data_IF_843959777898
#
_entry.id   IF_843959777898
#
_cell.length_a   1.000
_cell.length_b   1.000
_cell.length_c   1.000
_cell.angle_alpha   90.00
_cell.angle_beta   90.00
_cell.angle_gamma   90.00
#
_symmetry.space_group_name_H-M   'P 1'
#
loop_
_entity.id
_entity.type
_entity.pdbx_description
1 polymer ?
#
# COMPACT_ATOMS: atom_id res chain seq x y z
N UNK A 1 -13.02 -8.34 28.37
CA UNK A 1 -13.50 -8.96 27.44
C UNK A 1 -13.91 -7.72 26.44
N UNK A 2 -12.88 -7.01 25.51
CA UNK A 2 -13.37 -6.24 24.76
C UNK A 2 -13.62 -6.63 23.60
N UNK A 3 -12.34 -7.84 23.17
CA UNK A 3 -12.87 -8.87 22.36
C UNK A 3 -13.80 -9.70 21.85
N UNK A 4 -14.67 -10.17 22.84
CA UNK A 4 -15.61 -11.04 23.44
C UNK A 4 -17.22 -10.04 22.68
N UNK A 5 -17.04 -8.69 23.33
CA UNK A 5 -17.70 -7.54 22.98
C UNK A 5 -17.71 -7.13 21.48
N UNK A 6 -16.74 -6.90 20.97
CA UNK A 6 -16.59 -6.49 19.06
C UNK A 6 -17.08 -7.71 18.49
N UNK A 7 -17.20 -9.22 19.02
CA UNK A 7 -17.81 -10.26 18.52
C UNK A 7 -19.41 -10.13 18.73
N UNK A 8 -20.02 -9.71 19.61
CA UNK A 8 -21.17 -9.37 19.08
C UNK A 8 -21.56 -8.51 18.16
N UNK A 9 -21.20 -7.01 18.10
CA UNK A 9 -21.66 -6.58 16.97
C UNK A 9 -21.65 -7.13 15.52
N UNK A 10 -22.54 -7.14 15.13
CA UNK A 10 -22.33 -7.84 13.46
C UNK A 10 -21.68 -6.69 12.92
N UNK A 11 -20.70 -7.13 12.04
CA UNK A 11 -19.57 -7.06 10.95
C UNK A 11 -20.41 -6.56 9.22
N UNK A 12 -19.72 -5.36 9.10
CA UNK A 12 -20.81 -4.75 7.74
C UNK A 12 -20.57 -5.49 6.62
N UNK A 13 -21.62 -5.40 5.84
CA UNK A 13 -22.27 -6.15 4.66
C UNK A 13 -21.38 -5.66 4.06
N UNK A 14 -20.78 -6.99 2.75
CA UNK A 14 -19.51 -6.96 2.14
C UNK A 14 -18.26 -7.08 2.56
N UNK A 15 -17.94 -6.92 3.63
CA UNK A 15 -16.87 -7.18 4.58
C UNK A 15 -16.37 -8.44 4.25
N UNK A 16 -17.09 -9.28 4.17
CA UNK A 16 -16.35 -10.54 3.98
C UNK A 16 -17.28 -11.18 2.51
N UNK A 17 -16.05 -11.50 1.54
CA UNK A 17 -16.59 -12.13 0.10
C UNK A 17 -17.28 -13.40 -0.04
N UNK A 18 -18.83 -12.70 -0.90
CA UNK A 18 -19.80 -14.07 -0.79
C UNK A 18 -18.89 -15.50 -1.04
N UNK A 19 -17.89 -15.62 -1.90
CA UNK A 19 -17.09 -16.62 -3.06
C UNK A 19 -16.04 -16.42 -1.62
N UNK A 20 -15.54 -17.71 -1.39
CA UNK A 20 -13.99 -17.54 -0.65
C UNK A 20 -13.82 -19.09 0.40
N UNK A 21 -12.87 -19.07 0.49
CA UNK A 21 -12.36 -20.15 1.45
C UNK A 21 -12.76 -19.58 2.88
N UNK A 22 -13.40 -21.08 3.65
CA UNK A 22 -14.18 -21.16 4.86
C UNK A 22 -12.88 -19.67 6.17
N UNK A 23 -11.55 -19.95 5.53
CA UNK A 23 -10.51 -19.47 6.37
C UNK A 23 -10.94 -17.55 6.20
N UNK A 24 -11.78 -17.08 5.09
CA UNK A 24 -11.69 -15.53 4.69
C UNK A 24 -12.69 -15.17 5.45
N UNK A 25 -13.89 -16.66 6.48
CA UNK A 25 -14.57 -15.69 6.90
C UNK A 25 -14.29 -15.21 8.03
N UNK A 26 -13.42 -16.18 8.87
CA UNK A 26 -12.44 -15.70 10.23
C UNK A 26 -12.03 -15.12 10.37
N UNK A 27 -11.49 -14.65 9.12
CA UNK A 27 -10.12 -13.51 9.06
C UNK A 27 -10.50 -12.32 9.48
N UNK A 28 -9.74 -11.37 10.44
CA UNK A 28 -9.58 -9.94 10.87
C UNK A 28 -9.83 -9.09 9.73
N UNK A 29 -10.35 -8.07 9.77
CA UNK A 29 -10.64 -7.19 8.57
C UNK A 29 -9.42 -6.42 8.21
N UNK A 30 -8.15 -6.30 9.08
CA UNK A 30 -7.04 -5.90 9.45
C UNK A 30 -5.97 -6.59 8.36
N UNK A 31 -6.58 -7.68 7.88
CA UNK A 31 -5.55 -8.47 7.18
C UNK A 31 -6.18 -8.74 5.46
N UNK A 32 -5.05 -8.47 4.60
CA UNK A 32 -5.31 -8.07 3.48
C UNK A 32 -5.65 -9.79 3.03
N UNK A 33 -6.28 -10.33 2.37
CA UNK A 33 -6.72 -11.34 1.58
C UNK A 33 -6.12 -11.69 0.95
N UNK A 34 -5.59 -12.96 1.13
CA UNK A 34 -3.91 -14.12 0.36
C UNK A 34 -4.71 -14.27 -0.83
N UNK A 35 -4.24 -13.77 -1.68
CA UNK A 35 -4.73 -14.36 -3.26
C UNK A 35 -4.22 -15.75 -3.45
N UNK A 36 -5.03 -16.66 -3.67
CA UNK A 36 -4.41 -18.14 -3.89
C UNK A 36 -4.97 -18.30 -5.42
N UNK A 37 -3.97 -18.43 -6.48
CA UNK A 37 -4.08 -19.16 -7.72
C UNK A 37 -5.18 -19.99 -7.99
N UNK A 38 -6.12 -19.51 -9.13
CA UNK A 38 -7.01 -20.18 -8.95
C UNK A 38 -7.75 -19.94 -10.57
N UNK A 39 -8.54 -20.82 -11.10
CA UNK A 39 -8.97 -20.39 -12.48
C UNK A 39 -9.78 -19.21 -12.42
N UNK A 40 -9.82 -19.09 -14.46
CA UNK A 40 -10.02 -18.01 -14.64
C UNK A 40 -11.70 -17.49 -14.41
N UNK A 41 -12.21 -16.66 -13.57
CA UNK A 41 -13.44 -16.55 -12.55
C UNK A 41 -13.44 -16.88 -11.62
N UNK A 42 -13.13 -17.79 -11.09
CA UNK A 42 -12.72 -17.96 -9.69
C UNK A 42 -13.21 -17.44 -8.69
N UNK A 43 -13.01 -16.32 -8.72
CA UNK A 43 -12.88 -14.92 -7.72
C UNK A 43 -13.43 -13.87 -8.59
N UNK A 44 -14.27 -13.20 -8.09
CA UNK A 44 -14.67 -11.53 -8.50
C UNK A 44 -15.13 -11.30 -7.13
N UNK A 45 -14.34 -10.41 -7.15
CA UNK A 45 -14.16 -9.07 -5.83
C UNK A 45 -15.25 -8.12 -6.32
N UNK A 46 -16.01 -7.70 -5.50
CA UNK A 46 -17.00 -6.56 -5.83
C UNK A 46 -17.41 -6.12 -4.46
N UNK A 47 -17.56 -4.70 -4.89
CA UNK A 47 -17.77 -3.65 -3.61
C UNK A 47 -19.32 -3.88 -3.15
N UNK A 48 -19.80 -2.89 -4.11
CA UNK A 48 -21.46 -2.80 -4.37
C UNK A 48 -22.17 -2.92 -5.28
N UNK A 49 -23.25 -2.36 -5.03
CA UNK A 49 -24.22 -2.27 -6.61
C UNK A 49 -24.24 -1.08 -7.25
N UNK A 50 -24.51 -0.86 -8.18
CA UNK A 50 -23.92 0.38 -9.20
C UNK A 50 -24.89 1.10 -8.49
N UNK A 51 -24.52 2.46 -8.73
CA UNK A 51 -25.41 3.72 -7.80
C UNK A 51 -25.96 3.34 -6.34
N UNK A 52 -25.17 2.52 -6.15
CA UNK A 52 -25.22 2.66 -4.40
C UNK A 52 -23.74 3.35 -3.73
N UNK A 53 -23.93 4.12 -2.85
CA UNK A 53 -22.98 5.17 -2.18
C UNK A 53 -21.38 4.19 -1.92
N UNK A 54 -20.56 3.89 -2.32
CA UNK A 54 -19.44 2.87 -2.28
C UNK A 54 -19.01 3.56 -0.40
N UNK A 55 -18.86 5.13 -0.33
CA UNK A 55 -18.08 5.71 1.15
C UNK A 55 -19.26 6.31 1.67
N UNK A 56 -19.81 5.95 2.88
CA UNK A 56 -20.53 6.56 3.76
C UNK A 56 -19.83 7.64 4.26
N UNK A 57 -20.28 8.98 4.32
CA UNK A 57 -19.79 9.80 5.39
C UNK A 57 -20.31 9.96 6.55
N UNK A 58 -18.99 9.80 8.11
CA UNK A 58 -19.24 9.82 9.22
C UNK A 58 -20.40 10.46 9.56
N UNK A 59 -21.68 10.49 10.49
CA UNK A 59 -21.90 11.43 11.39
C UNK A 59 -21.40 12.34 12.13
N UNK A 60 -20.50 11.72 12.60
CA UNK A 60 -19.40 12.17 13.77
C UNK A 60 -18.04 12.94 12.83
N UNK A 61 -17.87 13.78 13.18
CA UNK A 61 -16.40 14.31 12.87
C UNK A 61 -15.32 13.36 13.10
N UNK A 62 -14.30 12.69 12.15
CA UNK A 62 -13.28 12.27 13.27
C UNK A 62 -12.14 13.36 13.44
N UNK A 63 -11.17 13.36 14.45
CA UNK A 63 -9.79 14.47 14.75
C UNK A 63 -8.90 12.89 14.43
N UNK A 64 -9.06 12.10 14.44
CA UNK A 64 -7.80 10.98 14.53
C UNK A 64 -7.54 11.10 13.85
N UNK A 65 -7.78 11.06 12.27
CA UNK A 65 -7.49 11.27 10.76
C UNK A 65 -7.63 12.41 9.90
N UNK A 66 -7.03 13.61 10.18
CA UNK A 66 -8.14 14.99 9.52
C UNK A 66 -7.77 15.17 8.20
N UNK A 67 -6.74 14.13 7.78
CA UNK A 67 -6.40 14.38 6.21
C UNK A 67 -6.82 13.13 5.53
N UNK A 68 -7.59 12.03 6.31
CA UNK A 68 -7.97 10.76 5.32
C UNK A 68 -6.82 9.85 4.82
N UNK A 69 -5.74 9.59 5.28
CA UNK A 69 -4.39 9.00 5.29
C UNK A 69 -4.90 7.38 5.03
N UNK A 70 -5.77 6.90 6.26
CA UNK A 70 -6.16 5.63 5.92
C UNK A 70 -7.77 5.52 5.10
N UNK A 71 -8.37 5.97 4.47
CA UNK A 71 -9.11 5.41 3.05
C UNK A 71 -9.26 6.51 1.88
N UNK A 72 -8.89 6.48 1.07
CA UNK A 72 -8.69 7.31 -0.02
C UNK A 72 -10.30 7.68 -0.82
N UNK A 73 -10.85 8.47 -0.40
CA UNK A 73 -12.12 8.88 -1.11
C UNK A 73 -12.46 9.14 -2.21
N UNK A 74 -11.71 8.14 -3.55
CA UNK A 74 -11.96 8.21 -4.85
C UNK A 74 -13.19 8.73 -5.27
N UNK A 75 -13.56 9.42 -5.93
CA UNK A 75 -14.35 9.64 -6.93
C UNK A 75 -14.87 8.37 -7.91
N UNK A 76 -16.12 7.21 -8.04
CA UNK A 76 -16.03 6.48 -8.63
C UNK A 76 -17.86 6.45 -9.40
N UNK A 77 -17.55 6.64 -10.70
CA UNK A 77 -19.10 6.75 -11.34
C UNK A 77 -19.96 5.58 -11.00
N UNK A 78 -19.40 4.50 -11.27
CA UNK A 78 -20.08 3.24 -11.32
C UNK A 78 -21.36 3.58 -9.77
N UNK A 79 -20.55 4.34 -8.79
CA UNK A 79 -21.23 4.32 -7.60
C UNK A 79 -21.84 5.47 -7.10
N UNK A 80 -21.79 5.84 -7.95
CA UNK A 80 -22.72 7.37 -8.38
C UNK A 80 -24.00 7.44 -8.17
N UNK A 81 -25.02 7.93 -6.84
CA UNK A 81 -26.30 7.21 -7.01
C UNK A 81 -27.34 8.16 -8.40
N UNK A 82 -26.74 9.17 -8.98
CA UNK A 82 -27.45 9.96 -9.87
C UNK A 82 -27.48 9.48 -11.45
N UNK A 83 -26.03 8.79 -11.59
CA UNK A 83 -25.69 8.06 -12.86
C UNK A 83 -26.53 6.28 -12.60
N UNK A 84 -27.02 6.71 -11.76
CA UNK A 84 -27.64 4.69 -11.36
C UNK A 84 -28.35 4.61 -12.93
N UNK A 85 -29.63 5.57 -13.15
CA UNK A 85 -30.66 5.85 -14.53
C UNK A 85 -30.00 5.61 -15.42
N UNK A 86 -29.00 6.30 -15.41
CA UNK A 86 -28.01 5.99 -17.08
C UNK A 86 -27.45 4.75 -17.09
N UNK A 87 -26.89 3.83 -15.97
CA UNK A 87 -26.32 2.76 -16.09
C UNK A 87 -27.44 1.53 -16.14
N UNK A 88 -28.07 2.02 -15.48
CA UNK A 88 -29.59 0.57 -15.99
C UNK A 88 -29.96 0.90 -17.06
N UNK A 89 -30.05 1.61 -17.88
CA UNK A 89 -30.62 1.46 -19.46
C UNK A 89 -29.83 0.10 -19.81
N UNK A 90 -30.61 -1.08 -20.46
CA UNK A 90 -30.19 -2.04 -21.40
C UNK A 90 -29.29 -2.16 -21.91
N UNK A 91 -29.12 -1.04 -23.06
CA UNK A 91 -27.95 -0.86 -24.02
C UNK A 91 -26.76 -0.39 -22.82
N UNK A 92 -26.53 0.35 -22.37
CA UNK A 92 -25.75 0.46 -21.10
C UNK A 92 -24.99 -0.19 -20.14
N UNK A 93 -26.13 -1.89 -19.57
CA UNK A 93 -25.91 -2.53 -18.96
C UNK A 93 -24.80 -3.49 -20.10
N UNK A 94 -25.63 -3.98 -20.95
CA UNK A 94 -25.36 -4.55 -21.40
C UNK A 94 -23.56 -4.39 -21.98
N UNK A 95 -23.18 -2.86 -22.30
CA UNK A 95 -21.79 -2.53 -22.74
C UNK A 95 -20.92 -2.91 -21.16
N UNK A 96 -21.53 -2.34 -20.00
CA UNK A 96 -20.93 -3.00 -18.66
C UNK A 96 -20.06 -4.34 -18.58
N UNK A 97 -21.39 -5.00 -19.08
CA UNK A 97 -21.36 -6.73 -18.54
C UNK A 97 -20.43 -7.34 -20.09
N UNK A 98 -19.92 -6.51 -21.05
CA UNK A 98 -19.24 -6.95 -22.10
C UNK A 98 -17.55 -6.50 -21.57
N UNK A 99 -17.37 -5.47 -20.94
CA UNK A 99 -16.60 -4.56 -20.23
C UNK A 99 -16.07 -5.23 -19.27
N UNK A 100 -16.62 -6.17 -18.41
CA UNK A 100 -16.07 -7.03 -17.55
C UNK A 100 -16.49 -5.84 -16.02
N UNK A 101 -17.09 -4.98 -16.13
CA UNK A 101 -17.19 -4.23 -15.17
C UNK A 101 -17.96 -4.08 -14.01
N UNK A 102 -18.94 -4.87 -14.23
CA UNK A 102 -19.92 -5.35 -13.15
C UNK A 102 -20.52 -6.91 -13.37
N UNK A 103 -21.29 -7.53 -12.53
CA UNK A 103 -21.94 -8.45 -12.61
C UNK A 103 -23.28 -9.15 -13.28
N UNK A 104 -23.70 -9.92 -13.02
CA UNK A 104 -25.23 -9.98 -13.68
C UNK A 104 -26.26 -8.98 -12.79
N UNK A 105 -26.22 -9.18 -11.43
CA UNK A 105 -26.51 -8.49 -10.31
C UNK A 105 -26.56 -7.37 -10.01
N UNK A 106 -26.05 -6.19 -11.28
CA UNK A 106 -25.60 -5.02 -11.18
C UNK A 106 -24.49 -4.99 -9.78
N UNK A 107 -23.75 -5.79 -9.48
CA UNK A 107 -22.26 -5.61 -8.27
C UNK A 107 -21.38 -5.32 -9.25
N UNK A 108 -20.58 -4.22 -8.74
CA UNK A 108 -20.04 -3.41 -9.69
C UNK A 108 -18.20 -4.17 -9.50
N UNK A 109 -17.88 -4.87 -10.06
CA UNK A 109 -16.20 -5.73 -10.00
C UNK A 109 -15.27 -4.81 -9.68
N UNK A 110 -14.56 -5.29 -8.68
CA UNK A 110 -12.82 -4.26 -8.06
C UNK A 110 -12.25 -5.80 -8.22
N UNK A 111 -10.72 -4.55 -8.36
CA UNK A 111 -9.46 -5.31 -8.01
C UNK A 111 -9.48 -5.62 -6.64
N UNK A 112 -8.33 -6.83 -6.27
CA UNK A 112 -7.95 -7.28 -5.37
C UNK A 112 -7.49 -5.78 -4.60
N UNK A 113 -6.89 -5.23 -4.95
CA UNK A 113 -6.40 -4.19 -3.95
C UNK A 113 -7.53 -3.24 -3.72
N UNK A 114 -8.54 -2.90 -4.42
CA UNK A 114 -9.53 -1.57 -4.39
C UNK A 114 -10.46 -2.17 -3.33
N UNK A 115 -10.63 -3.66 -3.84
CA UNK A 115 -11.44 -4.16 -2.71
C UNK A 115 -10.83 -4.77 -1.46
N UNK A 116 -9.26 -4.45 -0.82
CA UNK A 116 -8.43 -4.74 0.49
C UNK A 116 -8.82 -2.89 0.83
N UNK A 117 -8.50 -2.29 -0.13
CA UNK A 117 -8.65 -1.08 0.49
C UNK A 117 -10.27 -0.42 0.92
N UNK A 118 -11.40 -0.95 0.19
CA UNK A 118 -12.71 -1.21 0.66
C UNK A 118 -13.15 -2.11 1.96
N UNK A 119 -12.00 -3.52 2.26
CA UNK A 119 -12.29 -3.63 3.52
C UNK A 119 -11.64 -2.93 4.71
N UNK A 120 -10.68 -1.90 4.57
CA UNK A 120 -9.72 -1.38 5.77
C UNK A 120 -10.40 -0.26 5.69
N UNK A 121 -11.69 0.27 5.12
CA UNK A 121 -13.02 1.51 5.10
C UNK A 121 -13.74 0.42 6.09
N UNK A 122 -14.61 -0.32 5.54
CA UNK A 122 -15.15 -1.23 6.44
C UNK A 122 -15.15 -1.37 8.12
N UNK A 123 -13.57 -2.20 8.02
CA UNK A 123 -12.89 -2.00 9.51
C UNK A 123 -13.28 -0.78 10.12
N UNK A 124 -12.83 0.80 9.74
CA UNK A 124 -13.36 1.82 10.58
C UNK A 124 -15.00 1.86 10.62
N UNK A 125 -15.78 1.69 9.94
CA UNK A 125 -16.96 1.57 10.33
C UNK A 125 -17.43 0.96 11.27
N UNK A 126 -16.54 -0.33 11.42
CA UNK A 126 -17.32 -1.61 12.39
C UNK A 126 -16.41 -1.10 13.84
N UNK A 127 -15.12 -0.35 13.93
CA UNK A 127 -14.28 0.18 14.86
C UNK A 127 -15.55 1.26 15.67
N UNK A 128 -15.94 2.25 14.39
CA UNK A 128 -16.72 2.76 15.04
C UNK A 128 -18.04 2.85 15.81
N UNK A 129 -18.84 1.45 14.99
CA UNK A 129 -20.06 1.28 15.87
C UNK A 129 -19.32 0.35 16.99
N UNK A 130 -18.60 0.07 17.24
CA UNK A 130 -17.75 -1.22 18.36
C UNK A 130 -18.21 0.51 19.19
N UNK A 131 -16.93 1.52 19.36
CA UNK A 131 -16.72 2.39 19.96
C UNK A 131 -18.26 3.17 20.24
N UNK A 132 -19.65 3.39 19.46
CA UNK A 132 -20.76 3.83 19.91
C UNK A 132 -21.07 2.50 20.87
N UNK A 133 -21.59 1.83 20.50
CA UNK A 133 -21.93 0.92 21.41
C UNK A 133 -21.76 1.11 22.96
N UNK A 134 -20.15 0.58 22.92
CA UNK A 134 -19.54 0.85 24.19
C UNK A 134 -19.59 2.05 24.75
N UNK A 135 -19.76 3.96 23.74
CA UNK A 135 -19.86 4.92 24.57
C UNK A 135 -21.63 4.89 25.02
N UNK A 136 -22.69 3.66 24.72
CA UNK A 136 -23.73 4.20 25.23
C UNK A 136 -23.88 3.42 26.40
N UNK A 137 -23.53 1.89 26.37
CA UNK A 137 -23.22 0.69 27.69
C UNK A 137 -22.65 1.92 28.49
N UNK A 138 -21.72 2.27 28.83
CA UNK A 138 -20.96 3.65 29.67
C UNK A 138 -21.82 4.60 29.88
N UNK A 139 -22.80 5.22 29.36
CA UNK A 139 -23.31 6.31 29.51
C UNK A 139 -24.51 5.40 30.73
N UNK A 140 -25.01 4.52 29.96
CA UNK A 140 -26.13 3.67 31.04
C UNK A 140 -25.48 3.23 32.30
N UNK A 141 -24.49 2.76 32.58
CA UNK A 141 -23.76 2.44 33.44
C UNK A 141 -23.51 3.52 34.68
N UNK A 142 -22.71 4.69 34.07
CA UNK A 142 -22.88 6.08 34.74
C UNK A 142 -24.08 6.28 35.24
N UNK A 143 -25.02 6.83 34.42
CA UNK A 143 -26.81 7.15 34.76
C UNK A 143 -27.43 6.22 35.85
N UNK A 144 -27.21 4.83 35.62
CA UNK A 144 -27.69 3.87 36.94
C UNK A 144 -27.16 3.92 37.85
N UNK A 145 -25.78 4.41 37.73
CA UNK A 145 -24.98 4.34 39.03
C UNK A 145 -25.42 6.38 40.30
N UNK A 146 -25.92 6.92 39.20
CA UNK A 146 -25.99 8.14 39.63
C UNK A 146 -27.76 7.94 40.04
N UNK A 147 -28.78 7.40 39.60
CA UNK A 147 -29.83 6.93 40.32
C UNK A 147 -29.80 6.48 41.34
N UNK A 148 -29.38 5.10 41.60
CA UNK A 148 -28.87 4.47 42.61
C UNK A 148 -28.11 5.80 43.93
N UNK A 149 -27.66 6.34 43.43
CA UNK A 149 -27.27 7.21 44.82
C UNK A 149 -28.30 8.18 44.91
N UNK A 150 -29.03 9.26 44.43
CA UNK A 150 -30.01 10.04 44.42
C UNK A 150 -31.06 9.48 45.22
N UNK A 151 -31.01 8.05 44.60
CA UNK A 151 -32.45 7.05 45.93
C UNK A 151 -31.86 6.50 47.62
N UNK A 152 -30.32 6.94 47.19
CA UNK A 152 -30.19 6.24 48.75
C UNK A 152 -29.86 7.81 49.71
N UNK A 153 -29.51 9.10 48.48
CA UNK A 153 -29.42 10.56 49.44
C UNK A 153 -30.76 10.90 50.05
N UNK A 154 -32.14 10.56 48.70
CA UNK A 154 -33.01 10.75 49.51
C UNK A 154 -33.59 10.40 50.31
N UNK A 155 -33.41 8.70 50.87
CA UNK A 155 -33.65 8.07 51.60
C UNK A 155 -32.95 7.99 52.86
N UNK A 156 -32.29 9.01 53.32
CA UNK A 156 -31.33 9.25 54.14
C UNK A 156 -31.56 10.62 54.26
N UNK A 157 -32.39 11.84 53.40
CA UNK A 157 -33.03 13.05 53.97
C UNK A 157 -34.04 13.00 54.42
N UNK A 158 -34.98 11.67 54.36
CA UNK A 158 -36.52 11.55 54.68
C UNK A 158 -36.60 11.22 55.93
N UNK A 159 -35.17 10.21 56.43
CA UNK A 159 -34.85 10.06 57.70
C UNK A 159 -34.50 10.87 58.38
N UNK A 160 -33.52 11.79 58.30
CA UNK A 160 -33.18 12.99 59.12
C UNK A 160 -34.32 14.22 59.49
N UNK A 161 -35.11 14.12 58.42
CA UNK A 161 -36.28 15.13 58.82
C UNK A 161 -37.51 14.50 59.57
N UNK A 162 -37.21 13.60 59.62
CA UNK A 162 -38.66 12.21 60.47
C UNK A 162 -37.80 12.91 62.02
N UNK A 163 -36.45 12.76 62.19
CA UNK A 163 -35.83 12.71 63.56
C UNK A 163 -35.82 14.45 63.99
N UNK A 164 -35.43 15.05 63.08
CA UNK A 164 -35.88 16.50 63.33
C UNK A 164 -36.92 17.31 63.79
N UNK A 165 -38.02 16.43 62.87
CA UNK A 165 -39.38 16.83 63.48
C UNK A 165 -40.19 16.52 64.53
N UNK A 166 -39.50 15.19 64.78
CA UNK A 166 -39.59 14.64 66.20
C UNK A 166 -39.38 15.53 67.84
N UNK A 167 -38.09 15.63 67.25
CA UNK A 167 -37.03 16.43 68.31
C UNK A 167 -37.81 18.14 68.68
N UNK A 168 -38.06 18.76 67.47
CA UNK A 168 -38.83 19.63 67.67
C UNK A 168 -40.44 19.78 68.20
N UNK A 169 -41.26 19.03 68.07
CA UNK A 169 -42.29 18.76 69.02
C UNK A 169 -41.79 18.12 70.58
N UNK A 170 -40.78 17.92 70.84
CA UNK A 170 -40.61 17.54 72.22
C UNK A 170 -39.92 19.02 72.80
N UNK A 171 -39.15 19.49 72.25
CA UNK A 171 -38.91 21.35 72.74
C UNK A 171 -39.90 22.02 72.48
N UNK A 172 -41.18 22.14 71.70
CA UNK A 172 -42.23 23.15 71.60
C UNK A 172 -43.15 22.52 73.30
N UNK A 173 -43.09 21.37 73.58
CA UNK A 173 -43.83 21.08 74.49
C UNK A 173 -43.21 21.40 75.91
N UNK A 174 -41.91 21.95 75.47
CA UNK A 174 -41.06 21.98 76.81
C UNK A 174 -41.05 23.72 77.03
N UNK A 175 -40.74 24.62 76.30
CA UNK A 175 -40.98 25.79 76.29
C UNK A 175 -43.05 26.52 76.74
N UNK A 176 -43.57 25.91 76.77
CA UNK A 176 -44.87 26.35 76.96
C UNK A 176 -45.00 26.23 78.42
N UNK A 177 -44.35 25.65 79.03
CA UNK A 177 -44.57 25.54 81.24
C UNK A 177 -44.16 26.81 81.59
N UNK A 178 -43.27 27.49 80.92
CA UNK A 178 -42.44 28.87 81.74
C UNK A 178 -41.96 29.60 81.22
N UNK A 179 -42.87 31.06 81.56
CA UNK A 179 -42.39 32.46 81.61
C UNK A 179 -44.01 33.35 81.29
N UNK A 180 -44.11 33.51 82.33
CA UNK A 180 -45.56 34.83 82.52
C UNK A 180 -45.08 35.84 83.48
N UNK A 181 -44.01 35.71 84.71
CA UNK A 181 -44.23 36.91 85.57
C UNK A 181 -42.89 38.15 86.00
N UNK A 182 -41.94 37.88 84.68
CA UNK A 182 -40.90 38.96 84.73
C UNK A 182 -40.97 39.92 83.67
N UNK A 183 -41.86 40.57 83.61
CA UNK A 183 -42.40 42.09 82.37
C UNK A 183 -42.24 42.84 83.15
N UNK A 184 -42.71 43.69 84.01
CA UNK A 184 -43.59 44.51 84.71
C UNK A 184 -42.37 45.41 85.10
N UNK A 185 -41.55 44.51 86.44
CA UNK A 185 -40.46 45.33 86.62
C UNK A 185 -39.14 45.67 86.19
N UNK A 186 -38.92 45.34 84.74
CA UNK A 186 -38.16 45.42 83.86
C UNK A 186 -38.46 46.86 83.20
N UNK A 187 -39.05 47.57 82.92
CA UNK A 187 -39.63 48.35 82.32
C UNK A 187 -38.98 49.69 82.92
N UNK A 188 -39.46 49.85 84.30
CA UNK A 188 -38.50 51.53 84.60
C UNK A 188 -36.47 51.08 85.11
N UNK A 189 -36.72 50.06 85.60
CA UNK A 189 -35.11 49.84 85.66
C UNK A 189 -34.20 50.11 84.24
N UNK A 190 -35.17 49.79 83.21
CA UNK A 190 -34.59 50.11 81.72
C UNK A 190 -34.51 51.20 81.27
N UNK A 191 -34.99 51.97 81.69
CA UNK A 191 -35.41 53.64 81.34
C UNK A 191 -34.04 54.15 82.43
N UNK A 192 -33.86 54.31 82.93
CA UNK A 192 -32.25 55.08 84.12
C UNK A 192 -31.56 54.45 83.08
N UNK A 193 -31.19 52.88 82.82
CA UNK A 193 -30.25 52.36 82.12
C UNK A 193 -29.74 52.79 81.30
N UNK A 194 -31.29 53.23 80.14
CA UNK A 194 -30.67 53.94 78.94
C UNK A 194 -30.64 54.94 78.36
N UNK A 195 -30.48 55.91 79.73
CA UNK A 195 -30.13 57.90 79.65
C UNK A 195 -28.18 56.90 80.18
N UNK A 196 -27.78 56.56 80.97
CA UNK A 196 -26.37 56.15 81.19
C UNK A 196 -25.52 55.55 80.00
N UNK A 197 -26.22 55.05 79.40
CA UNK A 197 -26.12 54.28 78.02
C UNK A 197 -25.75 54.74 76.78
N UNK A 198 -27.06 55.94 76.82
CA UNK A 198 -26.72 57.27 75.68
C UNK A 198 -25.04 57.79 75.84
N UNK A 199 -24.94 58.52 77.14
CA UNK A 199 -24.06 59.39 77.66
C UNK A 199 -22.41 58.30 77.31
N UNK A 200 -22.72 56.93 77.76
CA UNK A 200 -21.16 56.00 77.07
C UNK A 200 -21.18 55.99 76.09
N UNK A 201 -22.28 55.88 75.38
CA UNK A 201 -22.38 55.46 73.97
C UNK A 201 -21.78 56.92 72.95
N UNK A 202 -22.10 58.08 73.14
CA UNK A 202 -21.74 59.18 73.16
C UNK A 202 -19.71 58.94 72.74
N UNK A 203 -19.55 59.12 74.41
CA UNK A 203 -17.91 58.68 74.35
C UNK A 203 -17.38 57.52 73.43
N UNK A 204 -17.78 56.46 73.36
CA UNK A 204 -17.97 55.57 72.73
C UNK A 204 -17.46 56.12 70.80
N UNK A 205 -18.51 56.66 70.13
CA UNK A 205 -18.77 57.09 69.48
C UNK A 205 -17.86 57.93 68.72
N UNK A 206 -17.48 58.69 69.49
CA UNK A 206 -16.09 59.60 69.26
C UNK A 206 -14.55 58.85 69.45
N UNK A 207 -14.44 57.75 70.01
CA UNK A 207 -13.61 57.00 70.15
C UNK A 207 -13.49 56.26 69.05
N UNK A 208 -14.60 55.88 68.63
CA UNK A 208 -14.69 55.04 67.14
C UNK A 208 -14.46 55.74 66.07
N UNK A 209 -15.16 57.03 65.62
CA UNK A 209 -14.37 57.84 64.83
C UNK A 209 -12.99 58.47 64.95
N UNK A 210 -12.19 58.29 65.88
CA UNK A 210 -10.89 58.89 66.06
C UNK A 210 -9.90 57.11 65.40
N UNK A 211 -10.80 56.36 65.53
CA UNK A 211 -10.44 54.86 65.51
C UNK A 211 -10.53 54.61 63.96
N UNK A 212 -12.06 55.04 63.21
CA UNK A 212 -12.49 55.15 61.63
C UNK A 212 -11.67 55.82 60.80
N UNK A 213 -11.16 57.09 61.48
CA UNK A 213 -10.05 58.62 60.85
C UNK A 213 -8.84 57.22 60.85
N UNK A 214 -8.02 56.85 61.63
CA UNK A 214 -6.45 56.34 61.93
C UNK A 214 -6.96 55.43 60.60
N UNK A 215 -7.60 54.11 60.78
CA UNK A 215 -7.84 53.26 59.94
C UNK A 215 -8.03 53.45 58.38
N UNK A 216 -8.73 54.92 57.94
CA UNK A 216 -9.30 55.29 56.84
C UNK A 216 -7.13 56.31 56.66
N UNK A 217 -6.91 57.00 57.30
CA UNK A 217 -5.33 56.69 57.12
C UNK A 217 -4.21 55.84 57.01
N UNK A 218 -4.50 55.01 57.41
CA UNK A 218 -3.90 53.38 57.13
C UNK A 218 -4.04 52.75 55.98
N UNK A 219 -5.57 53.04 55.59
CA UNK A 219 -6.29 52.31 54.07
C UNK A 219 -5.67 53.07 53.26
N UNK A 220 -5.01 53.97 53.32
CA UNK A 220 -5.14 55.35 52.65
C UNK A 220 -3.82 54.81 52.09
N UNK A 221 -2.58 54.62 52.73
CA UNK A 221 -1.35 54.20 52.66
C UNK A 221 -0.98 52.76 52.23
N UNK A 222 -1.94 51.57 52.35
CA UNK A 222 -2.10 50.63 51.97
C UNK A 222 -2.26 50.18 50.71
N UNK A 223 -2.72 51.03 50.14
CA UNK A 223 -3.98 51.30 48.73
C UNK A 223 -2.22 51.90 47.75
N UNK A 224 -1.49 52.62 47.92
CA UNK A 224 -0.59 52.80 47.61
C UNK A 224 0.25 52.12 47.69
N UNK A 225 0.95 51.15 48.86
CA UNK A 225 1.58 50.23 48.39
C UNK A 225 1.42 48.89 48.11
N UNK A 226 0.07 48.67 47.88
CA UNK A 226 -0.50 47.73 46.75
C UNK A 226 0.04 48.28 45.33
N UNK A 227 -0.59 49.30 45.28
CA UNK A 227 -0.10 50.07 43.57
C UNK A 227 1.71 49.73 43.24
N UNK A 228 2.24 50.16 43.72
CA UNK A 228 3.52 49.80 43.77
C UNK A 228 3.61 48.51 43.81
N UNK A 229 3.49 47.47 44.25
CA UNK A 229 3.52 45.63 44.52
C UNK A 229 3.22 45.57 43.21
N UNK A 230 1.92 45.89 42.99
CA UNK A 230 1.29 45.24 41.48
C UNK A 230 2.16 45.89 40.27
N UNK A 231 3.15 47.19 40.34
CA UNK A 231 3.85 47.19 39.54
C UNK A 231 4.75 46.55 39.14
N UNK A 232 5.90 46.27 40.11
CA UNK A 232 6.84 45.46 39.70
C UNK A 232 6.23 44.00 39.49
N UNK A 233 5.40 43.30 40.49
CA UNK A 233 4.99 42.51 39.73
C UNK A 233 4.59 42.21 38.11
N UNK A 234 3.93 43.32 37.49
CA UNK A 234 3.62 43.57 36.47
C UNK A 234 4.85 43.59 35.08
N UNK A 235 6.18 44.41 35.70
CA UNK A 235 7.33 44.84 35.54
C UNK A 235 8.11 42.99 35.05
N UNK A 236 8.47 42.39 36.11
CA UNK A 236 8.56 40.87 36.46
C UNK A 236 7.97 40.25 35.61
N UNK A 237 6.84 40.56 35.55
CA UNK A 237 5.71 39.44 34.64
C UNK A 237 6.23 39.42 32.91
N UNK A 238 6.20 40.70 32.52
CA UNK A 238 6.47 41.54 31.37
C UNK A 238 8.10 40.94 30.29
N UNK A 239 9.03 40.77 31.87
CA UNK A 239 10.43 40.29 31.26
C UNK A 239 10.52 38.94 31.70
N UNK A 240 10.00 38.25 31.76
CA UNK A 240 9.44 36.86 31.81
C UNK A 240 8.81 36.43 30.22
N UNK A 241 7.51 37.08 29.83
CA UNK A 241 6.86 37.20 28.49
C UNK A 241 8.39 37.39 27.79
N UNK A 242 9.16 38.36 27.20
CA UNK A 242 9.82 38.63 26.72
C UNK A 242 11.38 37.68 26.53
N UNK A 243 11.48 36.98 27.40
CA UNK A 243 12.59 35.97 27.56
C UNK A 243 12.04 34.71 27.32
N UNK A 244 10.44 34.11 26.90
CA UNK A 244 9.97 33.29 26.43
C UNK A 244 9.80 34.01 24.66
N UNK A 245 9.20 34.78 24.18
CA UNK A 245 9.45 35.01 23.46
C UNK A 245 10.99 34.90 22.65
N UNK A 246 11.74 35.56 23.25
CA UNK A 246 13.26 35.15 22.83
C UNK A 246 13.72 33.96 22.56
N UNK A 247 13.55 32.84 23.73
CA UNK A 247 13.02 31.38 23.35
C UNK A 247 12.29 30.41 22.30
N UNK A 248 11.20 31.02 22.11
CA UNK A 248 10.60 30.94 21.34
C UNK A 248 11.22 31.00 20.05
N UNK A 249 11.89 32.50 19.48
CA UNK A 249 12.22 32.64 17.97
C UNK A 249 13.31 31.59 18.50
N UNK A 250 14.28 31.26 19.02
CA UNK A 250 15.66 30.77 18.61
C UNK A 250 14.99 29.18 18.37
N UNK A 251 14.08 28.95 19.26
CA UNK A 251 13.37 27.51 18.57
C UNK A 251 13.10 27.44 17.40
N UNK A 252 12.28 28.37 16.86
CA UNK A 252 11.76 28.20 15.38
C UNK A 252 12.60 28.25 14.29
N UNK A 253 14.43 29.48 14.60
CA UNK A 253 14.91 29.11 13.71
C UNK A 253 16.07 27.79 13.81
N UNK A 254 16.34 27.45 14.98
CA UNK A 254 16.19 25.94 15.04
C UNK A 254 15.85 24.93 14.23
N UNK A 255 14.24 24.92 14.44
CA UNK A 255 13.54 23.90 13.32
C UNK A 255 13.29 24.29 12.22
N UNK A 256 13.20 25.58 11.72
CA UNK A 256 13.85 25.83 10.20
C UNK A 256 15.08 25.01 9.58
N UNK A 257 16.30 25.33 10.90
CA UNK A 257 17.54 24.73 9.64
C UNK A 257 17.18 23.61 9.70
N UNK A 258 16.68 22.81 10.99
CA UNK A 258 16.99 21.04 10.44
C UNK A 258 15.92 21.05 9.52
N UNK A 259 15.17 21.22 9.11
CA UNK A 259 13.93 21.63 8.18
C UNK A 259 14.72 21.30 6.33
N UNK A 260 15.17 22.28 6.60
CA UNK A 260 16.58 22.73 5.34
C UNK A 260 17.71 21.81 5.30
N UNK A 261 18.02 21.36 6.58
CA UNK A 261 18.86 20.18 6.91
C UNK A 261 18.33 19.21 5.80
N UNK A 262 17.33 18.67 6.51
CA UNK A 262 16.70 17.77 6.01
C UNK A 262 16.27 17.47 4.27
N UNK A 263 15.80 18.92 4.07
CA UNK A 263 15.60 18.78 2.33
C UNK A 263 17.16 18.81 1.69
N UNK A 264 17.71 19.46 2.04
CA UNK A 264 19.34 19.51 1.75
C UNK A 264 19.81 17.90 1.97
N UNK A 265 19.95 17.36 2.05
CA UNK A 265 20.10 15.51 2.31
C UNK A 265 19.46 14.62 1.97
N UNK A 266 17.90 14.86 1.54
CA UNK A 266 17.53 14.03 0.60
C UNK A 266 17.50 14.99 -0.89
N UNK A 267 17.88 16.28 -1.44
CA UNK A 267 18.14 16.45 -2.36
C UNK A 267 19.78 15.50 -2.97
N UNK A 268 20.67 15.46 -2.00
CA UNK A 268 22.05 14.85 -2.37
C UNK A 268 21.34 13.69 -2.46
N UNK A 269 20.87 12.48 -1.52
CA UNK A 269 20.39 11.07 -1.49
C UNK A 269 19.60 10.69 -2.98
N UNK A 270 18.77 11.77 -3.49
CA UNK A 270 18.16 11.51 -4.60
C UNK A 270 18.93 11.89 -6.05
N UNK A 271 20.09 12.81 -6.24
CA UNK A 271 21.07 12.84 -6.97
C UNK A 271 21.86 11.93 -7.17
N UNK A 272 22.45 11.22 -5.35
CA UNK A 272 23.30 9.92 -5.89
C UNK A 272 22.17 8.64 -6.27
N UNK A 273 20.82 8.46 -5.96
CA UNK A 273 20.05 7.61 -6.72
C UNK A 273 19.89 7.63 -7.54
N UNK A 274 19.85 8.90 -8.70
CA UNK A 274 19.67 9.38 -9.84
C UNK A 274 21.02 8.53 -10.48
N UNK A 275 22.16 9.16 -10.42
CA UNK A 275 23.22 9.07 -10.80
C UNK A 275 23.20 6.88 -10.70
N UNK A 276 23.39 6.76 -9.75
CA UNK A 276 23.06 4.78 -9.68
C UNK A 276 22.18 4.12 -10.18
N UNK A 277 21.07 5.16 -11.13
CA UNK A 277 19.97 4.48 -11.87
C UNK A 277 20.83 4.34 -13.31
N UNK A 278 21.46 5.69 -13.77
CA UNK A 278 22.60 5.82 -14.84
C UNK A 278 23.30 5.02 -15.32
N UNK A 279 23.83 4.19 -13.78
CA UNK A 279 25.42 3.69 -14.15
C UNK A 279 24.72 2.24 -14.30
N UNK A 280 23.90 1.92 -13.83
CA UNK A 280 23.43 0.38 -13.96
C UNK A 280 22.40 0.28 -15.26
N UNK A 281 21.82 1.59 -16.13
CA UNK A 281 21.16 1.47 -17.14
C UNK A 281 22.59 1.29 -18.03
N UNK A 282 23.60 2.30 -18.12
CA UNK A 282 25.05 2.07 -18.79
C UNK A 282 25.55 0.66 -19.13
N UNK A 283 25.63 0.22 -17.52
CA UNK A 283 26.42 -0.70 -17.66
C UNK A 283 25.45 -2.12 -18.40
N UNK A 284 24.21 -2.22 -18.09
CA UNK A 284 23.11 -3.02 -18.65
C UNK A 284 23.30 -3.18 -20.09
N UNK A 285 23.14 -1.59 -20.67
CA UNK A 285 23.54 -1.47 -22.11
C UNK A 285 24.86 -2.06 -22.81
N UNK A 286 26.06 -1.93 -22.11
CA UNK A 286 27.36 -2.74 -22.24
C UNK A 286 26.96 -3.82 -22.18
N UNK A 287 26.38 -4.33 -20.99
CA UNK A 287 26.54 -5.95 -20.57
C UNK A 287 25.81 -6.54 -22.50
N UNK A 288 24.66 -6.16 -22.57
CA UNK A 288 23.96 -6.65 -23.50
C UNK A 288 24.65 -6.44 -25.28
N UNK A 289 25.94 -5.25 -25.07
CA UNK A 289 26.62 -5.15 -26.38
C UNK A 289 28.03 -6.39 -26.04
N UNK A 290 27.70 -6.27 -25.49
CA UNK A 290 28.91 -7.75 -25.21
C UNK A 290 28.36 -9.27 -25.88
N UNK A 291 27.57 -8.96 -25.36
CA UNK A 291 26.57 -10.64 -25.23
C UNK A 291 26.50 -10.82 -26.72
N UNK A 292 26.06 -9.50 -27.73
CA UNK A 292 25.87 -9.73 -28.88
C UNK A 292 26.84 -9.47 -29.77
N UNK A 293 28.22 -9.18 -29.09
CA UNK A 293 29.51 -9.36 -29.73
C UNK A 293 30.17 -10.99 -29.78
N UNK A 294 29.65 -11.37 -28.65
CA UNK A 294 30.33 -12.81 -28.53
C UNK A 294 29.56 -13.64 -28.76
N UNK A 295 27.86 -13.31 -28.82
CA UNK A 295 26.87 -14.04 -29.96
C UNK A 295 27.30 -14.12 -31.57
N UNK A 296 27.73 -12.88 -32.01
CA UNK A 296 28.35 -12.87 -33.15
C UNK A 296 29.61 -13.57 -34.12
N UNK A 297 30.67 -13.71 -33.15
CA UNK A 297 31.98 -13.90 -33.19
C UNK A 297 31.50 -15.46 -32.71
N UNK A 298 30.97 -15.90 -32.10
CA UNK A 298 30.88 -17.67 -32.07
C UNK A 298 29.96 -18.43 -33.23
N UNK A 299 28.83 -17.09 -34.20
CA UNK A 299 28.07 -17.29 -35.21
C UNK A 299 29.28 -17.27 -36.70
N UNK A 300 29.77 -16.39 -36.58
CA UNK A 300 30.93 -15.95 -37.45
C UNK A 300 31.92 -17.46 -37.49
N UNK A 301 32.39 -17.86 -36.51
CA UNK A 301 33.52 -18.63 -36.13
C UNK A 301 32.70 -20.66 -36.50
N UNK A 302 31.00 -20.29 -36.33
CA UNK A 302 30.36 -21.70 -36.58
C UNK A 302 30.47 -21.78 -38.50
N UNK A 303 30.16 -20.74 -39.04
CA UNK A 303 29.74 -20.51 -40.08
C UNK A 303 31.32 -20.58 -41.23
N UNK A 304 32.23 -20.48 -40.68
CA UNK A 304 33.93 -20.57 -41.54
C UNK A 304 34.07 -22.13 -41.24
N UNK A 305 33.46 -22.87 -40.04
CA UNK A 305 34.07 -24.15 -39.97
C UNK A 305 33.11 -24.92 -40.69
N UNK A 306 32.00 -24.67 -40.61
CA UNK A 306 31.05 -25.59 -42.06
C UNK A 306 31.29 -25.02 -43.19
N UNK A 307 32.23 -24.32 -44.07
CA UNK A 307 32.43 -23.56 -45.17
C UNK A 307 33.64 -24.30 -45.32
N UNK A 308 34.69 -24.06 -44.28
CA UNK A 308 35.51 -25.26 -44.50
C UNK A 308 35.67 -26.32 -44.34
N UNK A 309 34.34 -27.15 -43.65
CA UNK A 309 33.95 -28.87 -44.06
C UNK A 309 33.34 -28.76 -45.68
N UNK A 310 32.26 -27.90 -46.19
CA UNK A 310 31.94 -28.32 -47.33
C UNK A 310 32.78 -27.75 -48.55
N UNK A 311 34.06 -27.18 -48.10
CA UNK A 311 35.25 -26.95 -49.22
C UNK A 311 36.02 -28.71 -49.49
N UNK A 312 36.04 -29.10 -48.11
CA UNK A 312 36.82 -30.16 -48.01
C UNK A 312 36.06 -31.37 -48.79
N UNK A 313 34.63 -31.39 -48.24
CA UNK A 313 33.90 -31.94 -49.06
C UNK A 313 33.53 -32.32 -50.79
N UNK A 314 33.84 -30.93 -51.04
CA UNK A 314 33.58 -30.68 -52.92
C UNK A 314 35.14 -31.19 -53.09
N UNK A 315 36.26 -30.89 -52.20
CA UNK A 315 37.78 -31.66 -52.62
C UNK A 315 37.53 -32.50 -52.55
N UNK A 316 37.01 -33.77 -51.91
CA UNK A 316 37.18 -34.92 -51.88
C UNK A 316 36.02 -35.68 -53.00
N UNK A 317 35.21 -34.90 -53.88
CA UNK A 317 34.61 -34.87 -54.81
C UNK A 317 35.24 -34.21 -56.16
N UNK A 318 35.98 -34.07 -56.37
CA UNK A 318 36.94 -33.77 -57.05
C UNK A 318 38.11 -34.66 -57.80
N UNK A 319 38.80 -34.56 -56.29
CA UNK A 319 39.60 -36.16 -56.03
C UNK A 319 39.08 -37.16 -56.97
N UNK A 320 38.04 -37.57 -56.27
CA UNK A 320 37.00 -38.60 -57.28
C UNK A 320 36.69 -38.88 -58.30
N UNK A 321 36.05 -37.55 -58.66
CA UNK A 321 35.93 -37.40 -60.22
C UNK A 321 36.62 -37.54 -61.27
N UNK A 322 38.35 -36.88 -60.89
CA UNK A 322 39.10 -36.39 -61.23
C UNK A 322 39.87 -38.48 -61.63
N UNK A 323 40.08 -39.29 -60.67
CA UNK A 323 40.52 -41.05 -60.35
C UNK A 323 39.33 -41.74 -61.53
N UNK A 324 38.36 -41.25 -61.24
CA UNK A 324 36.94 -41.56 -62.27
C UNK A 324 37.65 -41.28 -64.08
N UNK A 325 37.70 -39.61 -64.30
CA UNK A 325 37.80 -39.44 -65.36
C UNK A 325 38.96 -40.35 -66.15
N UNK A 326 40.13 -40.46 -65.17
CA UNK A 326 40.92 -40.86 -65.36
C UNK A 326 41.04 -42.23 -65.84
N UNK A 327 40.66 -43.68 -64.59
CA UNK A 327 40.03 -44.57 -65.03
C UNK A 327 39.16 -44.48 -66.21
N UNK A 328 38.45 -43.96 -66.74
CA UNK A 328 37.26 -43.87 -67.88
C UNK A 328 38.42 -43.61 -69.61
N UNK A 329 39.83 -42.28 -69.14
CA UNK A 329 40.36 -42.07 -70.17
C UNK A 329 41.06 -43.52 -70.29
N UNK A 330 41.45 -44.01 -69.22
CA UNK A 330 42.01 -45.15 -69.70
C UNK A 330 41.50 -46.65 -70.31
N UNK A 331 40.45 -46.07 -69.57
CA UNK A 331 39.50 -47.97 -70.39
C UNK A 331 39.05 -47.53 -71.91
N UNK A 332 39.08 -46.71 -72.50
CA UNK A 332 38.67 -45.83 -74.05
C UNK A 332 40.04 -45.80 -74.51
N UNK A 333 41.20 -45.55 -73.93
CA UNK A 333 41.95 -45.54 -74.65
C UNK A 333 43.09 -47.00 -74.90
N UNK A 334 42.60 -48.04 -73.84
CA UNK A 334 42.49 -49.34 -74.25
C UNK A 334 41.61 -49.92 -75.20
N UNK A 335 40.87 -49.69 -75.53
CA UNK A 335 39.21 -49.90 -75.94
C UNK A 335 40.05 -49.84 -77.63
N UNK A 336 39.86 -48.00 -77.75
CA UNK A 336 40.88 -47.38 -78.87
C UNK A 336 41.52 -47.95 -79.17
N UNK A 337 42.76 -48.81 -78.44
CA UNK A 337 43.90 -49.23 -79.51
C UNK A 337 43.41 -51.18 -79.75
N UNK A 338 42.85 -51.67 -78.92
CA UNK A 338 42.39 -52.77 -79.17
C UNK A 338 41.33 -52.57 -81.02
N UNK A 339 40.83 -51.39 -80.85
CA UNK A 339 40.25 -51.20 -81.78
C UNK A 339 41.16 -51.09 -83.43
N UNK A 340 42.04 -50.13 -83.21
CA UNK A 340 43.09 -49.87 -84.03
C UNK A 340 43.83 -51.20 -84.26
N UNK A 341 44.20 -51.87 -83.37
CA UNK A 341 44.98 -53.54 -83.74
C UNK A 341 43.83 -54.04 -84.51
N UNK A 342 42.71 -54.52 -84.24
CA UNK A 342 41.48 -54.82 -85.58
C UNK A 342 41.21 -54.12 -86.57
N UNK A 343 41.87 -53.23 -87.00
CA UNK A 343 41.60 -52.17 -87.83
C UNK A 343 42.67 -52.65 -88.89
N UNK A 344 43.59 -52.75 -88.24
CA UNK A 344 44.92 -52.97 -88.45
C UNK A 344 45.19 -54.32 -89.25
N UNK A 345 44.73 -55.39 -88.45
CA UNK A 345 44.92 -56.96 -88.69
C UNK A 345 43.96 -57.01 -90.25
N UNK A 346 42.69 -56.40 -90.06
CA UNK A 346 41.69 -56.26 -90.82
C UNK A 346 42.47 -55.48 -92.16
N UNK A 347 43.18 -54.77 -92.08
CA UNK A 347 43.83 -53.92 -93.64
C UNK A 347 44.62 -54.72 -94.38
N UNK A 348 45.12 -55.41 -92.95
CA UNK A 348 46.33 -56.32 -93.14
C UNK A 348 45.73 -57.81 -94.31
N UNK A 349 44.82 -58.31 -93.51
CA UNK A 349 44.03 -59.17 -94.48
C UNK A 349 43.17 -58.82 -96.02
N UNK A 350 42.67 -57.34 -96.40
CA UNK A 350 41.91 -57.00 -97.06
C UNK A 350 43.39 -57.10 -98.08
N UNK A 351 44.34 -56.38 -97.72
CA UNK A 351 45.70 -55.97 -98.56
C UNK A 351 45.95 -58.00 -98.95
N UNK A 352 45.94 -58.38 -98.04
CA UNK A 352 46.29 -59.86 -98.58
C UNK A 352 45.45 -60.59 -99.50
N UNK A 353 44.13 -60.18 -99.21
CA UNK A 353 43.23 -60.87 -100.08
C UNK A 353 43.30 -60.05 -101.86
N UNK A 354 43.11 -58.65 -101.69
CA UNK A 354 43.77 -57.93 -102.80
C UNK A 354 45.38 -58.57 -103.38
N UNK A 355 46.20 -58.78 -102.68
CA UNK A 355 47.29 -59.25 -103.33
C UNK A 355 47.37 -60.56 -104.05
N UNK A 356 46.51 -61.71 -103.80
CA UNK A 356 46.24 -62.91 -104.27
C UNK A 356 45.51 -62.81 -105.55
N UNK A 357 44.39 -61.52 -105.58
CA UNK A 357 43.62 -61.64 -107.08
C UNK A 357 44.18 -61.17 -107.20
N UNK A 358 45.54 -60.72 -107.96
CA UNK A 358 46.65 -60.29 -108.90
C UNK A 358 46.77 -61.28 -109.59
N UNK A 359 47.17 -61.17 -110.87
CA UNK A 359 48.02 -62.22 -111.85
C UNK A 359 48.75 -62.85 -111.33
N UNK A 360 49.89 -62.24 -110.95
CA UNK A 360 51.36 -63.35 -110.37
C UNK A 360 51.48 -63.55 -108.88
N UNK A 361 49.84 -63.73 -108.09
CA UNK A 361 49.95 -64.20 -106.56
C UNK A 361 49.93 -64.93 -106.12
N UNK A 362 50.47 -66.46 -106.79
CA UNK A 362 49.87 -67.54 -105.92
C UNK A 362 51.05 -67.93 -105.34
N UNK A 363 52.32 -67.42 -105.54
CA UNK A 363 53.63 -67.90 -104.87
C UNK A 363 54.04 -67.51 -103.52
N UNK A 364 52.88 -66.43 -103.16
CA UNK A 364 53.94 -65.72 -102.00
C UNK A 364 52.96 -65.87 -100.54
N UNK A 365 53.83 -66.47 -99.83
CA UNK A 365 53.13 -66.85 -98.50
C UNK A 365 52.45 -66.11 -97.75
N UNK A 366 51.31 -66.39 -97.40
CA UNK A 366 50.33 -65.65 -96.37
C UNK A 366 51.15 -64.67 -94.83
N UNK A 367 51.26 -63.91 -94.50
CA UNK A 367 51.67 -63.28 -93.12
C UNK A 367 52.15 -63.83 -91.72
N UNK A 368 53.61 -63.82 -91.89
CA UNK A 368 54.33 -64.50 -91.38
C UNK A 368 54.06 -64.19 -89.34
N UNK A 369 53.00 -63.12 -88.79
CA UNK A 369 52.95 -62.86 -87.90
C UNK A 369 52.03 -63.63 -87.16
N UNK A 370 51.06 -64.89 -88.47
CA UNK A 370 50.44 -65.79 -86.96
C UNK A 370 51.11 -67.20 -87.13
N UNK A 371 52.64 -67.17 -87.51
CA UNK A 371 53.02 -68.39 -87.64
C UNK A 371 53.53 -68.99 -86.48
N UNK A 372 54.02 -68.06 -85.62
CA UNK A 372 54.79 -67.99 -83.87
C UNK A 372 53.93 -67.89 -83.27
N UNK A 373 52.48 -68.27 -83.04
CA UNK A 373 52.01 -68.22 -81.81
C UNK A 373 51.63 -69.71 -81.08
N UNK A 374 51.91 -70.87 -81.87
CA UNK A 374 51.08 -72.00 -81.50
C UNK A 374 52.56 -72.64 -80.49
N UNK A 375 53.73 -72.24 -80.17
CA UNK A 375 54.13 -72.63 -79.05
C UNK A 375 55.17 -72.09 -77.83
N UNK A 376 53.66 -71.57 -76.80
CA UNK A 376 54.06 -71.00 -75.76
C UNK A 376 52.71 -71.03 -74.84
N UNK A 377 51.96 -72.33 -74.53
CA UNK A 377 51.45 -72.41 -73.51
C UNK A 377 51.54 -74.25 -73.01
N UNK A 378 52.62 -73.52 -71.82
CA UNK A 378 53.35 -74.29 -71.24
C UNK A 378 54.37 -74.48 -70.36
N UNK A 379 53.82 -73.54 -69.22
CA UNK A 379 54.37 -73.71 -67.94
C UNK A 379 53.34 -73.13 -66.84
#
# INVERSE_FOLDING_TARGET
>A
DLERFAETIPKPKGAVPKFGLPGWKMMPLEHKIPMIPGPKSAYSFTRRKVGKKLWRMNLEFDLNDPYCHETKFLYEPLHDEHLFKFFSRPINRKCLLKADLITDNMDVKCSLHDYNEYRKYLRQIHADRIKRELRKRNRLFVEKRALRFAEDQARKEVERIYYISAYIAKKRTWFTYTGLKEKEQFITERQHRVQQRLLQEELKTRKLEERAYRTAQRLKLLKLVRREEQRLINIKHDEQIEQIRQKCKIVTEITRRKVIDILADWKKKDKARKKGREERLMNIAQQKQRDMEEKWTKKRQFQEKDIAKQKMLLQRIDVRRQKFIEDYNNKINKETAKMKRLLDDAKLFTNCYIKRCLPDGRKLICCKKYLTNNMVNAN
#
